data_IF_260052207162
#
_entry.id   IF_260052207162
#
_cell.length_a   1.000
_cell.length_b   1.000
_cell.length_c   1.000
_cell.angle_alpha   90.00
_cell.angle_beta   90.00
_cell.angle_gamma   90.00
#
_symmetry.space_group_name_H-M   'P 1'
#
loop_
_entity.id
_entity.type
_entity.pdbx_description
1 polymer ?
#
# COMPACT_ATOMS: atom_id res chain seq x y z
N UNK A 1 22.22 -23.69 -14.89
CA UNK A 1 21.35 -22.49 -13.84
C UNK A 1 20.18 -23.55 -13.34
N UNK A 2 19.83 -23.91 -11.99
CA UNK A 2 18.84 -24.63 -11.74
C UNK A 2 17.31 -23.49 -11.97
N UNK A 3 16.47 -24.15 -12.38
CA UNK A 3 15.52 -24.07 -12.63
C UNK A 3 14.22 -23.25 -10.51
N UNK A 4 14.25 -21.89 -11.04
CA UNK A 4 13.81 -20.98 -9.97
C UNK A 4 11.98 -21.96 -9.31
N UNK A 5 11.41 -22.22 -10.75
CA UNK A 5 9.88 -22.63 -10.75
C UNK A 5 9.71 -23.52 -9.24
N UNK A 6 10.91 -24.55 -8.97
CA UNK A 6 10.64 -25.17 -7.91
C UNK A 6 10.60 -24.76 -6.36
N UNK A 7 10.87 -23.75 -6.54
CA UNK A 7 11.31 -23.18 -4.80
C UNK A 7 9.72 -22.52 -4.79
N UNK A 8 8.70 -22.56 -5.62
CA UNK A 8 7.42 -21.48 -4.95
C UNK A 8 6.60 -22.83 -4.53
N UNK A 9 6.24 -22.54 -3.24
CA UNK A 9 5.79 -23.64 -2.61
C UNK A 9 4.02 -23.55 -3.25
N UNK A 10 3.89 -25.18 -3.81
CA UNK A 10 1.92 -24.88 -3.76
C UNK A 10 0.95 -25.11 -2.91
N UNK A 11 1.39 -24.45 -1.51
CA UNK A 11 0.45 -24.24 -0.88
C UNK A 11 -0.30 -22.66 -1.17
N UNK A 12 -1.85 -23.08 -0.63
CA UNK A 12 -2.20 -22.19 -0.31
C UNK A 12 -1.73 -20.70 -0.57
N UNK A 13 -1.83 -20.06 -1.49
CA UNK A 13 -1.02 -18.96 -1.88
C UNK A 13 -1.44 -17.24 -1.13
N UNK A 14 -2.40 -17.61 0.19
CA UNK A 14 -2.57 -16.31 0.57
C UNK A 14 -1.25 -16.04 1.37
N UNK A 15 -0.59 -15.11 0.76
CA UNK A 15 0.19 -14.10 1.68
C UNK A 15 -0.16 -13.53 2.68
N UNK A 16 -1.75 -13.35 2.80
CA UNK A 16 -2.01 -12.41 3.88
C UNK A 16 -3.54 -13.54 4.04
N UNK A 17 -3.51 -13.27 5.89
CA UNK A 17 -5.10 -13.84 6.25
C UNK A 17 -6.01 -12.91 5.73
N UNK A 18 -7.61 -12.95 6.34
CA UNK A 18 -8.01 -11.67 5.77
C UNK A 18 -7.78 -10.65 6.96
N UNK A 19 -6.84 -10.19 7.17
CA UNK A 19 -6.76 -8.80 7.83
C UNK A 19 -7.30 -7.64 7.63
N UNK A 20 -8.51 -7.49 6.63
CA UNK A 20 -9.62 -7.04 6.94
C UNK A 20 -10.17 -6.77 8.14
N UNK A 21 -10.38 -8.41 8.52
CA UNK A 21 -11.18 -8.48 10.16
C UNK A 21 -10.28 -7.43 10.67
N UNK A 22 -8.90 -7.29 11.34
CA UNK A 22 -8.15 -6.45 12.10
C UNK A 22 -8.40 -5.19 12.01
N UNK A 23 -8.16 -4.52 10.47
CA UNK A 23 -8.60 -2.90 10.35
C UNK A 23 -10.24 -2.84 10.49
N UNK A 24 -11.03 -3.59 10.17
CA UNK A 24 -12.27 -3.25 10.84
C UNK A 24 -12.73 -3.98 12.35
N UNK A 25 -11.66 -4.58 13.61
CA UNK A 25 -11.97 -4.87 14.20
C UNK A 25 -11.16 -3.92 15.44
N UNK A 26 -10.44 -2.90 14.61
CA UNK A 26 -9.79 -1.31 15.27
C UNK A 26 -10.98 -0.33 15.08
N UNK A 27 -11.69 -0.50 13.43
CA UNK A 27 -12.69 0.55 13.40
C UNK A 27 -14.01 0.06 14.51
N UNK A 28 -13.80 0.68 15.72
CA UNK A 28 -15.08 0.67 16.46
C UNK A 28 -16.22 0.92 15.67
N UNK A 29 -17.56 0.07 16.05
CA UNK A 29 -18.65 0.39 15.67
C UNK A 29 -19.58 1.85 15.28
N UNK A 30 -18.55 2.80 15.37
CA UNK A 30 -19.25 3.95 15.55
C UNK A 30 -18.66 5.24 14.42
N UNK A 31 -17.34 4.68 14.15
CA UNK A 31 -16.60 5.09 12.76
C UNK A 31 -17.59 5.35 11.54
N UNK A 32 -17.47 6.64 10.83
CA UNK A 32 -18.12 7.31 9.87
C UNK A 32 -17.29 7.82 9.26
N UNK A 33 -16.61 7.65 7.51
CA UNK A 33 -15.97 8.20 6.98
C UNK A 33 -17.04 9.57 6.63
N UNK A 34 -16.14 10.86 6.59
CA UNK A 34 -16.78 12.08 6.07
C UNK A 34 -17.00 11.84 4.70
N UNK A 35 -18.50 12.79 4.35
CA UNK A 35 -19.22 12.39 2.79
C UNK A 35 -18.11 13.18 1.70
N UNK A 36 -17.33 13.82 2.03
CA UNK A 36 -15.61 14.17 1.45
C UNK A 36 -14.50 13.12 0.99
N UNK A 37 -14.77 11.92 1.84
CA UNK A 37 -13.65 10.77 2.14
C UNK A 37 -14.48 9.80 1.58
N UNK A 38 -15.75 9.56 1.60
CA UNK A 38 -16.42 8.74 0.81
C UNK A 38 -16.94 8.77 -0.53
N UNK A 39 -17.20 10.36 -0.85
CA UNK A 39 -17.19 10.55 -2.37
C UNK A 39 -15.79 10.25 -2.84
N UNK A 40 -14.86 10.70 -2.48
CA UNK A 40 -13.24 9.64 -2.78
C UNK A 40 -13.09 8.53 -3.18
N UNK A 41 -13.38 7.59 -2.40
CA UNK A 41 -13.49 6.11 -2.18
C UNK A 41 -14.09 5.59 -3.37
N UNK A 42 -15.21 5.80 -3.26
CA UNK A 42 -16.28 5.75 -4.44
C UNK A 42 -15.44 6.02 -5.73
N UNK A 43 -15.21 7.10 -6.07
CA UNK A 43 -14.76 7.45 -7.55
C UNK A 43 -13.34 6.54 -7.75
N UNK A 44 -12.46 5.99 -6.79
CA UNK A 44 -11.62 5.12 -7.10
C UNK A 44 -11.97 3.90 -7.20
N UNK A 45 -12.80 3.16 -6.23
CA UNK A 45 -13.40 2.08 -6.91
C UNK A 45 -14.19 1.94 -8.27
N UNK A 46 -15.17 3.00 -8.13
CA UNK A 46 -15.32 2.63 -10.06
C UNK A 46 -14.05 3.10 -10.73
N UNK A 47 -13.00 2.95 -10.70
CA UNK A 47 -11.35 3.25 -11.56
C UNK A 47 -11.68 4.55 -12.27
N UNK A 48 -11.94 5.21 -11.96
CA UNK A 48 -11.36 7.30 -11.75
C UNK A 48 -10.31 7.15 -11.54
N UNK A 49 -9.68 8.34 -12.09
CA UNK A 49 -8.34 9.42 -11.62
C UNK A 49 -8.62 9.83 -10.46
N UNK A 50 -7.98 10.20 -8.84
CA UNK A 50 -8.25 10.65 -8.31
C UNK A 50 -7.32 12.31 -9.24
N UNK A 51 -7.78 13.91 -8.45
CA UNK A 51 -6.94 14.86 -8.87
C UNK A 51 -6.47 15.36 -7.21
N UNK A 52 -5.85 16.55 -7.74
CA UNK A 52 -4.99 17.13 -6.92
C UNK A 52 -5.66 17.39 -5.46
N UNK A 53 -6.94 17.93 -5.64
CA UNK A 53 -7.76 18.42 -4.30
C UNK A 53 -8.15 17.10 -3.29
N UNK A 54 -8.46 16.04 -4.13
CA UNK A 54 -8.89 14.44 -3.35
C UNK A 54 -7.78 14.35 -2.97
N UNK A 55 -6.46 14.02 -3.76
CA UNK A 55 -5.07 13.53 -3.00
C UNK A 55 -4.84 14.41 -1.77
N UNK A 56 -4.90 15.62 -1.53
CA UNK A 56 -4.98 16.66 -0.52
C UNK A 56 -5.59 16.55 1.25
N UNK A 57 -6.93 15.90 0.09
CA UNK A 57 -8.08 15.43 1.18
C UNK A 57 -7.40 14.15 1.87
N UNK A 58 -7.20 13.53 0.93
CA UNK A 58 -6.78 11.66 1.39
C UNK A 58 -5.32 12.25 2.64
N UNK A 59 -4.72 12.89 2.57
CA UNK A 59 -3.36 13.10 2.94
C UNK A 59 -3.20 13.93 4.54
N UNK A 60 -4.84 14.52 4.41
CA UNK A 60 -4.90 15.30 5.61
C UNK A 60 -5.84 14.47 6.89
N UNK A 61 -6.17 13.46 6.09
CA UNK A 61 -7.03 12.83 7.07
C UNK A 61 -6.16 12.29 8.34
N UNK A 62 -7.48 12.05 9.26
CA UNK A 62 -6.88 11.70 10.45
C UNK A 62 -7.24 10.00 10.59
N UNK A 63 -6.94 9.70 11.95
CA UNK A 63 -6.71 8.04 12.35
C UNK A 63 -8.09 7.34 12.24
N UNK A 64 -9.01 8.03 12.59
CA UNK A 64 -10.82 7.97 12.39
C UNK A 64 -10.86 7.18 10.77
N UNK A 65 -10.37 8.02 10.01
CA UNK A 65 -11.09 7.92 8.71
C UNK A 65 -9.54 7.03 7.65
N UNK A 66 -8.65 7.07 8.09
CA UNK A 66 -7.65 6.28 7.53
C UNK A 66 -7.44 4.66 7.76
N UNK A 67 -8.84 4.01 8.13
CA UNK A 67 -8.95 2.64 7.85
C UNK A 67 -9.91 2.89 6.62
N UNK A 68 -10.65 3.09 6.10
CA UNK A 68 -12.00 3.30 5.24
C UNK A 68 -10.50 3.51 3.08
N UNK A 69 -9.63 4.13 3.62
CA UNK A 69 -8.88 4.25 2.63
C UNK A 69 -7.72 3.29 2.24
N UNK A 70 -7.30 2.58 3.64
CA UNK A 70 -6.58 1.31 3.32
C UNK A 70 -7.35 0.20 2.61
N UNK A 71 -8.52 -0.09 3.33
CA UNK A 71 -9.42 -0.95 2.77
C UNK A 71 -9.59 -0.96 1.52
N UNK A 72 -9.69 0.64 0.91
CA UNK A 72 -9.85 0.86 -0.82
C UNK A 72 -8.88 0.74 -1.21
N UNK A 73 -7.78 0.98 -0.68
CA UNK A 73 -6.19 0.74 -1.44
C UNK A 73 -6.23 -0.93 -1.73
N UNK A 74 -6.59 -1.61 -0.67
CA UNK A 74 -6.41 -3.13 -0.80
C UNK A 74 -7.09 -3.70 -1.63
N UNK A 75 -8.52 -3.20 -1.56
CA UNK A 75 -9.17 -3.17 -2.85
C UNK A 75 -9.04 -3.32 -4.16
N UNK A 76 -8.54 -1.78 -4.65
CA UNK A 76 -7.58 -1.35 -5.68
C UNK A 76 -6.51 -2.46 -5.90
N UNK A 77 -5.47 -3.13 -5.04
CA UNK A 77 -4.48 -3.81 -5.14
C UNK A 77 -5.39 -5.42 -5.51
N UNK A 78 -5.74 -6.19 -5.24
CA UNK A 78 -6.50 -6.74 -4.98
C UNK A 78 -7.04 -6.81 -6.40
N UNK A 79 -7.76 -6.22 -7.26
CA UNK A 79 -8.13 -6.31 -8.59
C UNK A 79 -7.00 -6.31 -8.98
N UNK A 80 -6.36 -5.43 -9.05
CA UNK A 80 -5.34 -4.78 -10.45
C UNK A 80 -3.77 -5.89 -10.48
N UNK A 81 -3.64 -6.24 -9.20
CA UNK A 81 -2.07 -6.88 -9.26
C UNK A 81 -2.58 -8.53 -8.30
N UNK A 82 -3.67 -8.14 -8.01
CA UNK A 82 -3.88 -9.76 -7.24
C UNK A 82 -3.87 -9.82 -6.00
N UNK A 83 -3.03 -11.13 -5.31
CA UNK A 83 -2.65 -11.42 -3.90
C UNK A 83 -1.24 -11.57 -4.02
N UNK A 84 -1.01 -12.38 -4.82
CA UNK A 84 0.50 -12.52 -5.42
C UNK A 84 1.67 -11.45 -4.86
N UNK A 85 2.62 -11.65 -3.28
CA UNK A 85 3.50 -10.84 -3.55
C UNK A 85 4.46 -11.30 -4.16
N UNK A 86 5.22 -10.61 -5.13
CA UNK A 86 6.12 -10.63 -5.78
C UNK A 86 7.34 -9.95 -5.16
N UNK A 87 8.44 -10.55 -5.05
CA UNK A 87 10.31 -9.98 -4.75
C UNK A 87 11.29 -10.07 -5.28
N UNK A 88 12.04 -9.03 -5.53
CA UNK A 88 13.21 -9.36 -6.10
C UNK A 88 14.31 -9.25 -5.76
N UNK A 89 15.67 -10.96 -5.91
CA UNK A 89 15.62 -10.96 -5.61
C UNK A 89 17.29 -10.58 -6.04
N UNK A 90 17.70 -9.30 -5.05
CA UNK A 90 18.79 -8.03 -5.15
C UNK A 90 19.71 -7.91 -4.10
N UNK A 91 21.09 -7.55 -4.68
CA UNK A 91 21.93 -7.94 -3.75
C UNK A 91 22.69 -6.25 -3.94
N UNK A 92 22.38 -5.18 -3.43
CA UNK A 92 22.85 -3.93 -2.93
C UNK A 92 24.29 -3.60 -2.58
N UNK A 93 25.11 -3.67 -3.67
CA UNK A 93 26.60 -3.61 -3.18
C UNK A 93 27.12 -1.99 -3.28
N UNK A 94 27.01 -1.54 -1.83
CA UNK A 94 27.54 0.18 -1.77
C UNK A 94 28.86 0.51 -1.95
N UNK A 95 29.54 0.34 -3.13
CA UNK A 95 31.12 0.24 -3.43
C UNK A 95 31.51 1.43 -2.75
N UNK A 96 31.39 2.61 -2.70
CA UNK A 96 31.70 3.85 -1.81
C UNK A 96 30.49 4.18 -1.46
N UNK A 97 30.38 5.69 -0.81
CA UNK A 97 30.33 6.12 -0.10
C UNK A 97 30.42 7.63 0.36
N UNK A 98 31.50 8.07 -0.44
CA UNK A 98 32.24 8.84 -1.01
C UNK A 98 30.77 10.36 -2.16
N UNK A 99 30.66 10.93 -1.66
CA UNK A 99 29.41 11.97 -2.25
C UNK A 99 30.22 13.21 -2.39
N UNK A 100 30.41 13.75 -3.73
CA UNK A 100 30.20 15.57 -4.03
C UNK A 100 28.89 16.36 -3.38
N UNK A 101 27.96 15.80 -3.23
CA UNK A 101 27.19 16.59 -2.75
C UNK A 101 26.29 16.47 -1.50
N UNK A 102 25.87 17.74 -1.16
CA UNK A 102 25.38 18.60 0.28
C UNK A 102 23.95 17.77 0.54
N UNK A 103 23.16 16.92 0.82
CA UNK A 103 22.08 16.45 0.67
C UNK A 103 21.40 16.38 2.38
N UNK A 104 20.51 17.76 2.51
CA UNK A 104 19.96 17.35 3.95
C UNK A 104 19.80 16.27 4.71
N UNK A 105 19.74 15.16 3.96
CA UNK A 105 18.73 13.51 4.66
C UNK A 105 19.81 12.62 4.41
N UNK A 106 20.82 13.00 3.55
CA UNK A 106 21.48 11.80 3.03
C UNK A 106 22.67 11.88 3.82
N UNK A 107 23.18 10.79 4.55
CA UNK A 107 24.05 10.42 5.15
C UNK A 107 25.42 10.30 4.78
N UNK A 108 25.69 9.57 3.22
CA UNK A 108 26.78 9.48 2.69
C UNK A 108 27.29 11.39 2.00
N UNK A 109 27.51 11.98 3.12
CA UNK A 109 28.13 13.41 2.65
C UNK A 109 29.95 13.00 2.60
#
# INVERSE_FOLDING_TARGET
>A
MKNIEALIPSGDNTPFPDRLRGITDMLGSEASASVRTAGIIEKVLSGETINREDALTIAGLGNDELPYILLAASEMRDRGKGRVLTFSRNVFVPLTQLCRNHCGYCTFK
#
